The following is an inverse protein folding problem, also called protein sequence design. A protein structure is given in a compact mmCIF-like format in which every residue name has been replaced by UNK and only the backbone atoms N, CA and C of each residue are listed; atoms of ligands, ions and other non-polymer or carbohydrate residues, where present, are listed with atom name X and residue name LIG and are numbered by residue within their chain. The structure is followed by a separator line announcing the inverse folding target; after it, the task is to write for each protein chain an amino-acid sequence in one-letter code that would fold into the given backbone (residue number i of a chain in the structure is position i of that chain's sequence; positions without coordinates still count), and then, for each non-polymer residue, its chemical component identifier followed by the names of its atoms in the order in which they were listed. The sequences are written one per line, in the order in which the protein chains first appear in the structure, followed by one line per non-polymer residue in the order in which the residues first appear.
data_IF_732039231409
#
_entry.id   IF_732039231409
#
_cell.length_a   1.000
_cell.length_b   1.000
_cell.length_c   1.000
_cell.angle_alpha   90.00
_cell.angle_beta   90.00
_cell.angle_gamma   90.00
#
_symmetry.space_group_name_H-M   'P 1'
#
loop_
_entity.id
_entity.type
_entity.pdbx_description
1 polymer ?
#
# COMPACT_ATOMS: atom_id res chain seq x y z
N UNK A 1 -18.71 2.03 -4.89
CA UNK A 1 -18.28 1.88 -3.24
C UNK A 1 -16.94 2.84 -3.68
N UNK A 2 -16.87 3.51 -2.78
CA UNK A 2 -15.33 4.40 -2.93
C UNK A 2 -13.98 3.50 -1.83
N UNK A 3 -14.40 2.23 -1.94
CA UNK A 3 -13.24 1.66 -1.19
C UNK A 3 -11.75 1.34 -1.69
N UNK A 4 -10.90 1.97 -1.29
CA UNK A 4 -9.43 1.38 -1.78
C UNK A 4 -9.35 0.33 -1.12
N UNK A 5 -8.07 -0.52 -1.41
CA UNK A 5 -7.68 -1.90 -0.96
C UNK A 5 -5.87 -1.90 -1.64
N UNK A 6 -5.15 -1.82 -0.74
CA UNK A 6 -3.95 -1.41 -0.37
C UNK A 6 -2.96 -3.19 -0.62
N UNK A 7 -2.34 -3.26 -1.54
CA UNK A 7 -1.04 -4.69 -1.50
C UNK A 7 -0.25 -4.37 -0.96
N UNK A 8 0.01 -4.84 0.18
CA UNK A 8 1.42 -4.37 1.13
C UNK A 8 2.21 -5.93 0.79
N UNK A 9 1.68 -7.36 1.29
CA UNK A 9 2.20 -8.86 1.02
C UNK A 9 2.36 -8.78 0.03
N UNK A 10 3.94 -9.33 -0.34
CA UNK A 10 4.27 -9.96 -1.47
C UNK A 10 4.07 -11.49 -2.15
N UNK A 11 3.35 -11.50 -3.42
CA UNK A 11 3.03 -12.81 -3.76
C UNK A 11 4.39 -13.61 -4.43
N UNK A 12 4.56 -14.93 -4.28
CA UNK A 12 5.20 -15.79 -4.77
C UNK A 12 5.42 -15.66 -6.46
N UNK A 13 6.44 -16.02 -7.09
CA UNK A 13 6.49 -15.57 -8.30
C UNK A 13 5.66 -16.58 -9.44
N UNK A 14 5.07 -16.18 -10.11
CA UNK A 14 3.97 -16.99 -10.97
C UNK A 14 2.28 -17.01 -10.38
N UNK A 15 2.36 -15.97 -9.39
CA UNK A 15 1.01 -15.88 -8.70
C UNK A 15 0.16 -14.64 -9.40
N UNK A 16 -1.14 -14.69 -10.03
CA UNK A 16 -2.00 -13.98 -10.57
C UNK A 16 -3.01 -13.32 -10.00
N UNK A 17 -3.21 -11.53 -9.26
CA UNK A 17 -4.29 -11.22 -8.78
C UNK A 17 -5.55 -10.82 -10.24
N UNK A 18 -6.69 -11.32 -9.67
CA UNK A 18 -7.70 -11.26 -10.56
C UNK A 18 -9.18 -10.85 -9.89
N UNK A 19 -9.97 -9.86 -11.08
CA UNK A 19 -11.06 -9.35 -10.25
C UNK A 19 -12.04 -9.23 -11.18
N UNK A 20 -13.45 -8.86 -11.17
CA UNK A 20 -14.26 -8.41 -12.18
C UNK A 20 -14.27 -6.85 -12.61
N UNK A 21 -13.79 -6.69 -13.51
CA UNK A 21 -13.59 -5.06 -14.19
C UNK A 21 -14.45 -3.99 -13.49
N UNK A 22 -15.74 -4.63 -13.68
CA UNK A 22 -17.24 -4.09 -12.74
C UNK A 22 -16.68 -3.22 -11.08
N UNK A 23 -15.75 -4.07 -10.66
CA UNK A 23 -15.80 -3.56 -9.11
C UNK A 23 -14.95 -2.18 -8.99
N UNK A 24 -14.30 -2.15 -10.07
CA UNK A 24 -13.16 -1.16 -10.46
C UNK A 24 -14.00 0.13 -11.00
N UNK A 25 -14.42 0.02 -11.95
CA UNK A 25 -16.02 0.95 -12.87
C UNK A 25 -16.85 1.15 -11.46
N UNK A 26 -17.33 0.41 -10.57
CA UNK A 26 -18.25 1.18 -9.87
C UNK A 26 -17.45 1.55 -8.75
N UNK A 27 -16.22 2.30 -8.44
CA UNK A 27 -15.55 3.33 -7.56
C UNK A 27 -14.01 2.87 -6.83
N UNK A 28 -14.21 1.16 -6.66
CA UNK A 28 -13.38 0.76 -5.83
C UNK A 28 -12.05 0.88 -6.54
N UNK A 29 -10.83 1.38 -5.73
CA UNK A 29 -9.66 0.90 -6.45
C UNK A 29 -8.16 0.03 -5.55
N UNK A 30 -7.65 0.08 -6.47
CA UNK A 30 -6.55 -1.20 -6.27
C UNK A 30 -5.30 -0.65 -6.18
N UNK A 31 -4.23 -0.47 -5.36
CA UNK A 31 -3.18 0.27 -5.11
C UNK A 31 -1.78 -0.68 -4.26
N UNK A 32 -0.99 -0.67 -4.28
CA UNK A 32 0.48 -1.37 -3.76
C UNK A 32 1.30 -0.58 -3.37
N UNK A 33 2.09 -0.91 -2.45
CA UNK A 33 2.63 0.26 -1.36
C UNK A 33 4.21 -0.84 -1.27
N UNK A 34 5.39 -0.43 -1.19
CA UNK A 34 6.32 -1.06 -0.87
C UNK A 34 7.19 0.09 0.23
N UNK A 35 7.40 -0.87 1.61
CA UNK A 35 7.79 0.09 2.71
C UNK A 35 7.20 1.15 3.39
N UNK A 36 5.78 1.17 2.72
CA UNK A 36 4.64 1.95 3.63
C UNK A 36 4.66 3.51 2.44
N UNK A 37 5.54 3.73 1.62
CA UNK A 37 5.71 4.94 0.72
C UNK A 37 6.30 5.10 1.10
N UNK A 38 7.29 4.85 2.41
CA UNK A 38 8.27 6.14 2.99
C UNK A 38 10.04 6.18 1.78
N UNK A 39 10.22 7.47 2.07
CA UNK A 39 11.62 7.64 1.49
C UNK A 39 12.28 7.07 2.90
N UNK A 40 13.77 6.24 2.89
CA UNK A 40 14.25 5.40 3.79
C UNK A 40 14.89 6.67 4.78
N UNK A 41 16.00 6.96 3.92
CA UNK A 41 16.74 8.20 4.61
C UNK A 41 16.00 9.57 4.97
N UNK A 42 15.57 9.84 4.19
CA UNK A 42 15.00 11.38 4.51
C UNK A 42 13.55 11.40 5.48
N UNK A 43 13.12 9.80 5.94
CA UNK A 43 12.21 10.01 6.06
C UNK A 43 11.52 9.03 7.60
N UNK A 44 12.73 7.89 7.64
CA UNK A 44 12.88 7.03 9.28
C UNK A 44 13.60 8.05 10.21
N UNK A 45 14.59 9.21 9.99
CA UNK A 45 14.47 9.47 10.98
C UNK A 45 13.89 10.51 11.61
N UNK A 46 12.43 11.06 10.85
CA UNK A 46 11.16 11.60 11.71
C UNK A 46 10.77 11.13 12.11
N UNK A 47 10.11 9.39 11.69
CA UNK A 47 9.77 8.26 12.25
C UNK A 47 10.40 8.06 13.71
N UNK A 48 11.67 8.50 14.01
CA UNK A 48 12.56 7.58 15.02
C UNK A 48 12.01 8.94 16.37
N UNK A 49 12.13 10.53 15.62
CA UNK A 49 11.90 11.33 16.28
C UNK A 49 10.48 11.91 16.99
N UNK A 50 9.15 10.87 16.17
CA UNK A 50 8.00 10.58 16.64
C UNK A 50 7.94 10.10 17.51
N UNK A 51 8.79 8.88 17.55
CA UNK A 51 8.63 7.56 18.77
C UNK A 51 9.32 8.03 19.99
N UNK A 52 10.32 8.43 19.79
CA UNK A 52 11.11 9.30 21.01
C UNK A 52 10.26 10.62 21.61
N UNK A 53 9.56 11.69 21.29
CA UNK A 53 8.83 12.50 21.54
C UNK A 53 7.22 11.85 22.35
N UNK A 54 7.07 11.13 22.34
CA UNK A 54 6.42 10.37 23.44
C UNK A 54 6.63 9.84 24.49
#
# INVERSE_FOLDING_TARGET
GWGQSVIVGVAASGQEISTRPFQLVTGRVWKGTAFGGFKSRSQVPWLVDKYMKK
#
